data_IF_015306528243
#
_entry.id   IF_015306528243
#
_cell.length_a   1.000
_cell.length_b   1.000
_cell.length_c   1.000
_cell.angle_alpha   90.00
_cell.angle_beta   90.00
_cell.angle_gamma   90.00
#
_symmetry.space_group_name_H-M   'P 1'
#
loop_
_entity.id
_entity.type
_entity.pdbx_description
1 polymer ?
#
# COMPACT_ATOMS: atom_id res chain seq x y z
N UNK A 1 1.67 33.02 -13.33
CA UNK A 1 2.18 31.72 -13.21
C UNK A 1 1.76 30.81 -12.01
N UNK A 2 1.71 31.13 -10.69
CA UNK A 2 1.44 30.39 -9.56
C UNK A 2 0.22 29.05 -9.73
N UNK A 3 -0.65 30.42 -10.71
CA UNK A 3 -2.32 29.69 -11.18
C UNK A 3 -2.19 28.61 -11.58
N UNK A 4 -1.56 28.42 -12.46
CA UNK A 4 -1.33 27.86 -13.68
C UNK A 4 -0.42 26.37 -13.05
N UNK A 5 0.52 26.17 -12.12
CA UNK A 5 1.33 25.39 -11.21
C UNK A 5 0.02 24.93 -10.51
N UNK A 6 -0.75 25.49 -9.81
CA UNK A 6 -2.06 25.22 -8.97
C UNK A 6 -2.68 24.72 -9.73
N UNK A 7 -3.15 24.58 -11.47
CA UNK A 7 -3.73 23.91 -12.06
C UNK A 7 -3.43 22.15 -12.16
N UNK A 8 -2.40 22.32 -12.66
CA UNK A 8 -1.35 20.88 -12.55
C UNK A 8 -1.61 20.07 -11.19
N UNK A 9 -1.38 20.71 -10.50
CA UNK A 9 -1.43 20.46 -8.90
C UNK A 9 -2.72 20.05 -8.68
N UNK A 10 -3.91 20.86 -9.05
CA UNK A 10 -4.90 20.53 -8.86
C UNK A 10 -5.51 18.93 -9.46
N UNK A 11 -4.94 18.76 -10.78
CA UNK A 11 -5.18 17.83 -12.02
C UNK A 11 -4.46 16.61 -11.25
N UNK A 12 -3.62 16.96 -10.85
CA UNK A 12 -2.51 15.46 -10.50
C UNK A 12 -3.23 15.21 -8.57
N UNK A 13 -3.80 16.09 -8.25
CA UNK A 13 -4.66 15.81 -7.15
C UNK A 13 -5.74 14.73 -7.15
N UNK A 14 -6.61 15.41 -8.35
CA UNK A 14 -8.27 15.04 -8.38
C UNK A 14 -7.92 13.49 -9.11
N UNK A 15 -6.46 13.18 -9.89
CA UNK A 15 -6.23 11.70 -10.49
C UNK A 15 -5.83 10.70 -9.74
N UNK A 16 -4.96 11.02 -8.40
CA UNK A 16 -4.72 10.41 -7.19
C UNK A 16 -6.06 10.01 -6.64
N UNK A 17 -6.62 10.87 -6.34
CA UNK A 17 -8.12 10.72 -5.72
C UNK A 17 -8.62 9.62 -6.28
N UNK A 18 -8.60 9.58 -7.96
CA UNK A 18 -9.55 8.36 -8.66
C UNK A 18 -8.69 7.42 -8.83
N UNK A 19 -7.44 7.46 -8.61
CA UNK A 19 -6.91 6.21 -8.39
C UNK A 19 -7.14 5.16 -7.04
N UNK A 20 -7.10 6.17 -5.84
CA UNK A 20 -7.25 5.83 -4.39
C UNK A 20 -9.10 5.33 -4.26
N UNK A 21 -9.47 5.63 -5.27
CA UNK A 21 -10.89 5.04 -5.05
C UNK A 21 -11.10 3.77 -5.73
N UNK A 22 -10.22 3.24 -7.02
CA UNK A 22 -9.99 2.23 -7.81
C UNK A 22 -9.52 1.25 -6.96
N UNK A 23 -8.26 1.71 -6.19
CA UNK A 23 -7.53 1.16 -5.01
C UNK A 23 -8.93 0.80 -4.23
N UNK A 24 -9.44 1.21 -3.61
CA UNK A 24 -10.36 0.99 -2.67
C UNK A 24 -11.30 -0.11 -3.11
N UNK A 25 -11.70 -0.07 -4.24
CA UNK A 25 -12.72 -0.86 -5.42
C UNK A 25 -12.17 -2.14 -5.38
N UNK A 26 -10.83 -2.20 -5.59
CA UNK A 26 -9.99 -3.63 -5.38
C UNK A 26 -9.69 -4.42 -4.34
N UNK A 27 -9.84 -3.44 -3.10
CA UNK A 27 -9.74 -4.07 -1.75
C UNK A 27 -10.81 -4.74 -1.55
N UNK A 28 -11.90 -3.70 -1.83
CA UNK A 28 -13.35 -4.31 -1.43
C UNK A 28 -13.99 -5.65 -2.30
N UNK A 29 -13.30 -5.40 -4.00
CA UNK A 29 -13.53 -6.68 -4.33
C UNK A 29 -12.93 -8.60 -3.86
N UNK A 30 -11.54 -7.80 -3.39
CA UNK A 30 -11.13 -9.41 -2.72
C UNK A 30 -11.64 -9.64 -1.45
N UNK A 31 -12.33 -9.03 -0.86
CA UNK A 31 -12.83 -9.33 0.20
C UNK A 31 -14.55 -10.14 -0.17
N UNK A 32 -15.10 -9.39 -1.44
CA UNK A 32 -15.97 -10.18 -1.62
C UNK A 32 -15.30 -11.18 -2.44
N UNK A 33 -14.69 -11.60 -2.86
CA UNK A 33 -14.40 -12.83 -3.66
C UNK A 33 -13.89 -14.04 -2.24
N UNK A 34 -13.10 -13.42 -0.74
CA UNK A 34 -13.01 -14.09 0.15
C UNK A 34 -14.67 -14.91 0.95
N UNK A 35 -15.78 -13.58 1.25
CA UNK A 35 -17.06 -14.03 1.67
C UNK A 35 -17.60 -14.74 0.60
N UNK A 36 -17.32 -15.43 -1.04
CA UNK A 36 -17.42 -16.38 -1.56
C UNK A 36 -17.08 -17.57 -1.05
N UNK A 37 -15.61 -17.65 -0.95
CA UNK A 37 -14.94 -18.38 -0.55
C UNK A 37 -15.34 -19.38 0.67
N UNK A 38 -15.62 -18.42 1.77
CA UNK A 38 -16.24 -18.80 2.80
C UNK A 38 -17.61 -19.40 3.20
N UNK A 39 -18.37 -18.76 2.08
CA UNK A 39 -19.54 -19.31 1.56
C UNK A 39 -19.44 -20.90 1.10
N UNK A 40 -18.38 -21.24 0.51
CA UNK A 40 -18.04 -22.34 -0.53
C UNK A 40 -17.69 -23.22 0.74
N UNK A 41 -16.62 -22.95 1.73
CA UNK A 41 -16.52 -23.28 2.75
C UNK A 41 -17.75 -24.41 3.48
N UNK A 42 -18.83 -23.46 4.08
CA UNK A 42 -19.74 -23.94 4.53
C UNK A 42 -21.04 -24.37 3.40
N UNK A 43 -20.73 -24.86 2.35
CA UNK A 43 -21.27 -25.84 1.63
C UNK A 43 -20.58 -26.77 2.10
N UNK A 44 -18.99 -26.71 1.73
CA UNK A 44 -18.43 -27.83 2.00
C UNK A 44 -18.57 -28.74 3.06
N UNK A 45 -18.29 -27.97 4.28
CA UNK A 45 -18.26 -28.31 5.70
C UNK A 45 -19.95 -29.35 5.90
N UNK A 46 -20.80 -28.63 4.71
CA UNK A 46 -22.37 -29.31 4.93
C UNK A 46 -22.24 -30.54 4.07
N UNK A 47 -21.33 -30.70 3.40
CA UNK A 47 -21.51 -31.62 2.21
C UNK A 47 -20.46 -32.98 3.25
N UNK A 48 -19.65 -32.48 3.62
CA UNK A 48 -18.27 -33.25 4.76
C UNK A 48 -19.93 -33.99 5.73
N UNK A 49 -20.52 -33.27 6.48
CA UNK A 49 -21.32 -33.74 7.41
C UNK A 49 -22.30 -34.93 6.55
N UNK A 50 -22.82 -34.63 5.35
CA UNK A 50 -23.70 -35.25 5.06
C UNK A 50 -22.86 -36.56 4.69
N UNK A 51 -21.66 -36.54 3.73
CA UNK A 51 -20.74 -38.14 3.74
C UNK A 51 -21.15 -38.58 5.08
N UNK A 52 -20.87 -37.96 6.29
CA UNK A 52 -20.38 -38.48 7.80
C UNK A 52 -21.96 -39.42 8.26
N UNK A 53 -23.11 -38.57 7.65
CA UNK A 53 -24.04 -39.26 7.85
C UNK A 53 -24.33 -40.50 7.42
N UNK A 54 -23.98 -40.51 5.89
CA UNK A 54 -24.13 -41.87 4.95
C UNK A 54 -23.03 -42.79 5.45
N UNK A 55 -22.12 -42.46 5.96
CA UNK A 55 -20.95 -43.62 6.26
C UNK A 55 -21.74 -44.35 7.17
N UNK A 56 -22.95 -43.57 8.72
CA UNK A 56 -23.63 -43.97 9.56
C UNK A 56 -24.42 -44.89 9.41
N UNK A 57 -25.28 -44.44 8.20
CA UNK A 57 -25.97 -45.06 7.54
C UNK A 57 -25.48 -46.58 7.49
N UNK A 58 -24.25 -46.54 6.21
CA UNK A 58 -23.97 -47.31 5.49
C UNK A 58 -23.22 -49.00 6.31
N UNK A 59 -22.97 -48.16 7.67
CA UNK A 59 -22.30 -48.99 8.60
C UNK A 59 -23.36 -49.78 9.79
N UNK A 60 -24.69 -49.09 9.85
CA UNK A 60 -26.23 -49.65 10.23
C UNK A 60 -26.77 -50.95 9.50
N UNK A 61 -27.06 -50.55 8.12
CA UNK A 61 -27.37 -51.34 7.01
C UNK A 61 -26.54 -52.68 6.80
N UNK A 62 -25.18 -52.35 6.79
CA UNK A 62 -24.43 -53.52 6.21
C UNK A 62 -24.66 -53.86 5.03
N UNK A 63 -24.40 -55.25 4.83
CA UNK A 63 -25.02 -55.38 3.40
C UNK A 63 -26.37 -55.25 2.40
N UNK A 64 -27.26 -54.60 3.60
CA UNK A 64 -28.35 -53.81 3.04
C UNK A 64 -27.85 -52.31 2.37
N UNK A 65 -26.96 -51.97 2.47
CA UNK A 65 -26.33 -50.19 2.37
C UNK A 65 -27.26 -49.95 0.73
N UNK A 66 -27.31 -48.99 0.82
CA UNK A 66 -28.17 -48.05 -0.44
C UNK A 66 -26.89 -48.17 -1.33
N UNK A 67 -26.58 -48.08 -2.44
CA UNK A 67 -25.32 -48.04 -3.55
C UNK A 67 -25.97 -46.15 -4.07
N UNK A 68 -24.42 -45.35 -3.72
CA UNK A 68 -25.29 -43.73 -3.87
C UNK A 68 -24.57 -43.63 -5.18
N UNK A 69 -25.08 -43.90 -6.12
CA UNK A 69 -24.54 -43.60 -7.74
C UNK A 69 -24.61 -44.71 -8.69
N UNK A 70 -25.30 -44.17 -9.96
CA UNK A 70 -25.50 -45.10 -11.12
C UNK A 70 -23.99 -45.72 -11.32
N UNK A 71 -23.21 -45.44 -11.96
CA UNK A 71 -21.67 -44.99 -12.68
C UNK A 71 -20.70 -44.62 -11.99
N UNK A 72 -19.37 -44.72 -12.05
CA UNK A 72 -18.43 -44.29 -11.53
C UNK A 72 -18.42 -43.20 -11.61
N UNK A 73 -18.84 -42.48 -13.02
CA UNK A 73 -18.27 -41.04 -12.84
C UNK A 73 -19.49 -40.43 -11.90
N UNK A 74 -20.81 -41.14 -12.16
CA UNK A 74 -21.87 -40.04 -10.86
C UNK A 74 -20.88 -40.05 -9.70
N UNK A 75 -20.47 -41.19 -9.25
CA UNK A 75 -19.94 -41.44 -7.38
C UNK A 75 -18.55 -40.03 -7.53
N UNK A 76 -18.11 -39.83 -9.07
CA UNK A 76 -17.02 -38.62 -8.73
C UNK A 76 -17.61 -37.56 -8.89
N UNK A 77 -18.28 -37.53 -9.73
CA UNK A 77 -18.98 -35.93 -10.42
C UNK A 77 -19.46 -35.34 -8.81
N UNK A 78 -20.20 -36.43 -8.05
CA UNK A 78 -21.09 -36.22 -6.68
C UNK A 78 -19.91 -35.81 -5.71
N UNK A 79 -18.38 -36.49 -5.53
CA UNK A 79 -17.72 -36.77 -4.37
C UNK A 79 -16.55 -36.06 -4.53
N UNK A 80 -16.17 -35.75 -5.89
CA UNK A 80 -14.90 -34.89 -6.13
C UNK A 80 -14.81 -33.53 -6.45
N UNK A 81 -14.00 -32.78 -5.76
CA UNK A 81 -14.49 -31.38 -5.74
C UNK A 81 -13.81 -30.80 -7.42
N UNK A 82 -14.08 -29.40 -7.64
CA UNK A 82 -14.19 -29.08 -8.94
C UNK A 82 -12.33 -28.46 -8.16
N UNK A 83 -11.00 -28.40 -9.16
CA UNK A 83 -9.95 -27.42 -8.82
C UNK A 83 -10.44 -26.18 -8.46
N UNK A 84 -11.31 -25.01 -8.58
CA UNK A 84 -11.40 -23.70 -8.34
C UNK A 84 -11.77 -23.94 -6.86
N UNK A 85 -12.76 -25.09 -6.37
CA UNK A 85 -12.95 -25.38 -4.87
C UNK A 85 -11.91 -25.28 -3.97
N UNK A 86 -10.34 -26.02 -4.42
CA UNK A 86 -9.75 -26.03 -3.50
C UNK A 86 -8.52 -25.29 -3.78
N UNK A 87 -8.88 -24.12 -4.32
CA UNK A 87 -7.61 -22.81 -4.46
C UNK A 87 -8.43 -21.94 -3.30
N UNK A 88 -7.25 -21.87 -2.29
CA UNK A 88 -7.39 -20.52 -1.05
C UNK A 88 -7.46 -19.07 -1.81
N UNK A 89 -8.00 -18.44 -0.80
CA UNK A 89 -9.30 -17.04 -1.68
C UNK A 89 -7.47 -16.36 -1.59
N UNK A 90 -7.91 -15.24 -2.35
CA UNK A 90 -6.18 -13.96 -2.56
C UNK A 90 -6.43 -13.23 -0.88
N UNK A 91 -5.36 -13.20 -0.50
CA UNK A 91 -5.08 -12.35 1.04
C UNK A 91 -5.23 -10.95 0.31
N UNK A 92 -5.99 -10.34 1.43
CA UNK A 92 -6.35 -8.59 1.55
C UNK A 92 -5.24 -7.90 1.66
N UNK A 93 -3.73 -8.61 2.28
CA UNK A 93 -3.08 -8.03 2.45
C UNK A 93 -1.78 -9.19 2.63
N UNK A 94 -0.90 -9.28 1.20
CA UNK A 94 0.10 -10.10 1.15
C UNK A 94 1.00 -9.55 1.77
N UNK A 95 1.46 -10.81 2.38
CA UNK A 95 3.00 -11.10 3.23
C UNK A 95 4.10 -9.95 2.75
N UNK A 96 4.90 -9.26 3.32
CA UNK A 96 6.01 -8.14 2.58
C UNK A 96 7.49 -9.29 2.56
N UNK A 97 6.98 -10.58 3.12
CA UNK A 97 8.58 -11.16 3.14
C UNK A 97 7.67 -12.34 3.63
N UNK A 98 8.16 -13.25 2.07
CA UNK A 98 8.25 -14.70 2.31
C UNK A 98 9.25 -15.66 2.55
N UNK A 99 9.83 -16.19 3.54
CA UNK A 99 10.67 -16.59 4.16
C UNK A 99 11.07 -18.21 3.38
N UNK A 100 10.02 -18.65 3.13
CA UNK A 100 9.95 -19.96 2.12
C UNK A 100 9.96 -19.75 0.84
N UNK A 101 11.01 -20.44 0.01
CA UNK A 101 11.59 -20.36 -1.40
C UNK A 101 10.81 -21.74 -2.00
N UNK A 102 10.78 -21.71 -3.24
CA UNK A 102 11.10 -23.38 -4.14
C UNK A 102 12.38 -23.66 -3.55
N UNK A 103 11.86 -25.38 -3.77
CA UNK A 103 13.34 -25.85 -3.24
C UNK A 103 13.60 -26.12 -1.69
N UNK A 104 13.14 -25.48 -1.19
CA UNK A 104 13.34 -25.25 0.03
C UNK A 104 12.48 -26.89 0.78
N UNK A 105 12.81 -27.69 1.99
CA UNK A 105 12.60 -28.70 2.97
C UNK A 105 11.81 -28.10 3.47
N UNK A 106 10.33 -28.26 3.82
CA UNK A 106 9.21 -27.50 5.14
C UNK A 106 8.60 -29.08 5.55
N UNK A 107 8.18 -29.13 6.31
CA UNK A 107 7.47 -29.85 7.10
C UNK A 107 5.68 -29.36 7.51
N UNK A 108 4.74 -30.47 6.85
CA UNK A 108 3.36 -29.90 7.50
C UNK A 108 2.93 -30.11 8.98
N UNK A 109 2.49 -28.58 9.55
CA UNK A 109 1.72 -28.90 10.84
C UNK A 109 0.67 -29.78 11.07
N UNK A 110 -0.42 -29.25 9.83
CA UNK A 110 -2.06 -29.78 10.05
C UNK A 110 -2.84 -30.48 8.48
N UNK A 111 -3.35 -30.99 8.51
CA UNK A 111 -3.72 -31.69 7.39
C UNK A 111 -3.46 -33.30 7.37
N UNK A 112 -4.20 -33.72 6.38
CA UNK A 112 -3.81 -35.26 6.07
C UNK A 112 -2.67 -35.93 6.72
N UNK A 113 -1.59 -35.05 5.53
CA UNK A 113 0.11 -35.17 5.27
C UNK A 113 0.54 -34.70 7.04
N UNK A 114 0.02 -34.41 7.50
CA UNK A 114 0.65 -33.96 9.29
C UNK A 114 1.68 -34.96 9.20
N UNK A 115 3.27 -34.08 9.87
CA UNK A 115 4.41 -34.40 10.30
C UNK A 115 5.23 -35.09 9.14
N UNK A 116 4.83 -34.99 7.86
CA UNK A 116 5.65 -35.29 6.64
C UNK A 116 6.31 -33.89 6.54
N UNK A 117 7.55 -34.55 5.86
CA UNK A 117 8.46 -33.41 4.88
C UNK A 117 8.43 -33.95 3.73
N UNK A 118 8.53 -32.38 2.75
CA UNK A 118 8.68 -32.71 1.52
C UNK A 118 9.18 -31.22 1.01
N UNK A 119 9.57 -31.56 -0.38
CA UNK A 119 10.37 -29.96 -0.87
C UNK A 119 9.06 -29.08 -1.60
N UNK A 120 9.29 -28.01 -1.38
CA UNK A 120 8.49 -26.64 -2.03
C UNK A 120 8.44 -27.02 -3.30
N UNK A 121 7.74 -26.99 -4.11
CA UNK A 121 7.26 -26.97 -5.70
C UNK A 121 6.82 -25.52 -6.29
N UNK A 122 5.90 -24.66 -5.30
CA UNK A 122 5.59 -23.77 -5.46
C UNK A 122 5.28 -22.85 -4.65
N UNK A 123 5.47 -21.90 -4.85
CA UNK A 123 5.16 -20.74 -3.42
C UNK A 123 4.12 -19.31 -4.23
N UNK A 124 2.69 -19.62 -3.74
CA UNK A 124 1.55 -18.66 -4.91
C UNK A 124 1.52 -17.50 -3.53
N UNK A 125 2.26 -16.05 -3.27
CA UNK A 125 2.63 -15.03 -2.87
C UNK A 125 0.75 -14.22 -2.56
N UNK A 126 -0.06 -14.70 -3.28
CA UNK A 126 -1.10 -13.71 -3.32
C UNK A 126 -2.44 -14.28 -3.10
N UNK A 127 -2.17 -16.09 -2.92
CA UNK A 127 -2.89 -16.52 -1.77
C UNK A 127 -2.07 -17.07 -0.17
N UNK A 128 -1.28 -16.79 -0.30
CA UNK A 128 -0.08 -16.90 0.80
C UNK A 128 -0.52 -18.67 1.47
N UNK A 129 0.24 -19.43 0.20
CA UNK A 129 0.34 -20.63 0.14
C UNK A 129 1.56 -20.99 -0.48
N UNK A 130 1.31 -22.61 -0.24
CA UNK A 130 2.69 -23.34 -0.81
C UNK A 130 2.01 -24.61 -1.01
N UNK A 131 2.65 -25.18 -2.16
CA UNK A 131 2.39 -26.65 -3.04
C UNK A 131 3.53 -27.33 -2.74
N UNK A 132 3.39 -28.18 -2.10
CA UNK A 132 4.61 -29.40 -1.46
C UNK A 132 5.06 -30.53 -2.32
N UNK A 133 5.90 -31.04 -3.25
CA UNK A 133 5.99 -32.14 -4.14
C UNK A 133 5.57 -33.50 -3.47
N UNK A 134 4.73 -33.61 -4.07
CA UNK A 134 3.61 -35.16 -3.84
C UNK A 134 2.98 -35.22 -2.17
N UNK A 135 2.74 -34.13 -1.57
CA UNK A 135 1.86 -33.99 -0.67
C UNK A 135 0.95 -33.48 -0.39
N UNK A 136 0.56 -33.94 -0.09
CA UNK A 136 -1.42 -32.98 0.36
C UNK A 136 -2.51 -33.23 -1.31
N UNK A 137 -1.95 -34.53 -1.68
CA UNK A 137 -2.55 -34.75 -3.51
C UNK A 137 -4.29 -35.37 -2.86
N UNK A 138 -4.28 -34.82 -3.91
CA UNK A 138 -6.26 -34.83 -4.15
C UNK A 138 -6.77 -35.24 -5.38
N UNK A 139 -7.22 -36.54 -5.18
CA UNK A 139 -7.95 -36.65 -6.80
C UNK A 139 -9.34 -35.41 -6.60
N UNK A 140 -9.08 -34.89 -7.78
CA UNK A 140 -10.34 -33.51 -8.31
C UNK A 140 -10.68 -33.45 -9.76
N UNK A 141 -12.25 -33.46 -9.62
CA UNK A 141 -12.78 -33.41 -10.83
C UNK A 141 -11.91 -32.99 -11.92
N UNK A 142 -11.83 -34.02 -13.05
CA UNK A 142 -11.54 -33.30 -14.21
C UNK A 142 -12.30 -32.70 -15.00
N UNK A 143 -12.79 -31.26 -15.20
CA UNK A 143 -13.37 -30.57 -16.27
C UNK A 143 -14.23 -30.96 -17.41
N UNK A 144 -14.67 -30.91 -17.63
CA UNK A 144 -16.03 -31.50 -18.90
C UNK A 144 -15.16 -31.40 -19.98
N UNK A 145 -14.79 -29.94 -20.14
CA UNK A 145 -13.97 -29.73 -21.47
C UNK A 145 -12.15 -29.96 -21.85
N UNK A 146 -11.99 -30.97 -21.03
CA UNK A 146 -11.02 -31.27 -20.92
C UNK A 146 -10.62 -33.20 -21.33
N UNK A 147 -12.22 -33.53 -20.76
CA UNK A 147 -12.36 -35.07 -21.28
C UNK A 147 -11.94 -34.95 -23.07
N UNK A 148 -11.16 -36.13 -22.98
CA UNK A 148 -10.99 -37.21 -24.20
C UNK A 148 -9.38 -36.00 -24.77
N UNK A 149 -8.74 -35.41 -24.66
CA UNK A 149 -8.07 -34.65 -25.06
C UNK A 149 -6.63 -35.24 -24.96
N UNK A 150 -6.38 -36.28 -23.63
CA UNK A 150 -5.18 -36.91 -23.50
C UNK A 150 -5.65 -38.69 -23.39
N UNK A 151 -6.23 -38.96 -23.76
CA UNK A 151 -6.51 -40.57 -24.09
C UNK A 151 -6.87 -41.05 -22.55
N UNK A 152 -7.57 -40.45 -21.47
CA UNK A 152 -7.57 -40.55 -20.39
C UNK A 152 -8.97 -40.35 -20.26
N UNK A 153 -9.98 -41.55 -19.87
CA UNK A 153 -11.24 -41.65 -19.49
C UNK A 153 -11.56 -41.93 -18.11
N UNK A 154 -10.42 -41.40 -17.42
CA UNK A 154 -10.82 -40.77 -15.96
C UNK A 154 -11.36 -39.25 -15.52
N UNK A 155 -12.25 -39.51 -14.97
CA UNK A 155 -13.03 -38.51 -14.23
C UNK A 155 -12.14 -37.84 -13.60
N UNK A 156 -11.19 -38.09 -12.69
CA UNK A 156 -10.50 -37.62 -11.58
C UNK A 156 -9.36 -37.79 -12.24
N UNK A 157 -8.36 -36.52 -11.56
CA UNK A 157 -7.15 -36.29 -11.91
C UNK A 157 -6.38 -36.01 -10.41
N UNK A 158 -5.06 -36.36 -9.87
CA UNK A 158 -4.51 -36.42 -8.42
C UNK A 158 -3.65 -35.01 -9.39
N UNK A 159 -4.17 -34.31 -7.89
CA UNK A 159 -3.24 -32.90 -7.97
C UNK A 159 -2.90 -32.27 -6.23
N UNK A 160 -1.52 -31.69 -6.72
CA UNK A 160 -1.34 -31.18 -5.24
C UNK A 160 -2.26 -29.82 -4.87
N UNK A 161 -2.45 -29.90 -3.74
CA UNK A 161 -3.23 -28.77 -3.15
C UNK A 161 -2.48 -28.27 -2.64
N UNK A 162 -2.88 -26.38 -2.90
CA UNK A 162 -1.85 -25.64 -1.94
C UNK A 162 -2.74 -25.86 -0.37
N UNK A 163 -1.26 -25.44 0.33
CA UNK A 163 -1.43 -25.47 1.77
C UNK A 163 -1.31 -24.17 2.38
N UNK A 164 -1.97 -23.71 3.46
CA UNK A 164 -1.15 -21.91 3.63
C UNK A 164 -0.30 -22.08 4.65
N UNK A 165 0.37 -21.09 4.29
CA UNK A 165 1.89 -21.01 4.71
C UNK A 165 1.93 -20.87 6.04
N UNK A 166 0.60 -20.99 6.77
CA UNK A 166 1.26 -20.99 8.53
C UNK A 166 0.75 -22.18 9.01
N UNK A 167 0.68 -23.30 8.06
CA UNK A 167 0.53 -25.17 8.34
C UNK A 167 1.46 -25.12 8.07
N UNK A 168 2.77 -24.43 7.45
CA UNK A 168 3.48 -25.57 7.23
C UNK A 168 5.30 -24.71 7.58
N UNK A 169 6.23 -25.57 8.14
CA UNK A 169 7.42 -24.83 8.94
C UNK A 169 8.70 -25.09 8.05
N UNK A 170 9.65 -24.41 7.99
CA UNK A 170 10.96 -25.12 7.52
C UNK A 170 11.57 -26.35 8.13
N UNK A 171 12.76 -27.13 7.64
CA UNK A 171 13.18 -27.96 8.42
C UNK A 171 15.06 -27.71 7.52
N UNK A 172 15.48 -27.46 8.74
CA UNK A 172 16.76 -27.11 8.64
C UNK A 172 17.81 -28.00 9.10
N UNK A 173 18.73 -28.26 8.91
CA UNK A 173 19.97 -29.23 9.63
C UNK A 173 20.52 -28.02 10.67
N UNK A 174 20.65 -28.03 11.72
CA UNK A 174 20.96 -27.22 12.67
C UNK A 174 21.82 -28.34 13.73
N UNK A 175 23.26 -27.31 14.04
CA UNK A 175 24.38 -28.46 14.84
C UNK A 175 24.00 -28.74 16.08
N UNK A 176 24.24 -29.65 16.64
CA UNK A 176 23.91 -30.00 18.25
C UNK A 176 24.46 -29.43 18.92
N UNK A 177 24.43 -28.62 19.73
CA UNK A 177 25.64 -27.79 20.45
C UNK A 177 26.62 -28.77 21.71
N UNK A 178 25.86 -29.48 22.08
CA UNK A 178 26.51 -30.78 22.87
C UNK A 178 27.42 -32.03 22.42
N UNK A 179 26.79 -32.01 20.93
CA UNK A 179 27.45 -33.33 20.43
C UNK A 179 28.29 -33.08 19.22
N UNK A 180 27.98 -31.64 18.25
CA UNK A 180 28.24 -31.21 17.28
C UNK A 180 28.05 -31.77 15.80
N UNK A 181 26.86 -32.70 16.21
CA UNK A 181 26.25 -33.30 15.20
C UNK A 181 24.69 -32.86 14.28
N UNK A 182 24.97 -32.80 13.08
CA UNK A 182 24.00 -31.93 12.32
C UNK A 182 22.69 -33.01 12.32
N UNK A 183 21.84 -32.11 12.99
CA UNK A 183 20.14 -32.90 13.07
C UNK A 183 19.23 -32.31 12.60
N UNK A 184 18.20 -32.53 11.76
CA UNK A 184 17.29 -31.90 10.84
C UNK A 184 16.37 -31.53 12.21
N UNK A 185 16.18 -29.74 11.92
CA UNK A 185 15.02 -29.17 12.85
C UNK A 185 14.50 -28.41 12.64
N UNK A 186 12.99 -28.71 12.73
CA UNK A 186 11.83 -27.56 12.82
C UNK A 186 11.85 -26.18 12.93
N UNK A 187 12.23 -25.19 12.07
CA UNK A 187 12.27 -24.05 12.24
C UNK A 187 10.97 -23.41 12.98
N UNK A 188 10.45 -22.98 14.19
CA UNK A 188 9.49 -22.43 14.32
C UNK A 188 9.13 -20.51 14.22
N UNK A 189 10.31 -20.20 14.51
CA UNK A 189 10.58 -18.39 13.96
C UNK A 189 11.54 -18.33 12.99
N UNK A 190 11.57 -17.58 12.06
CA UNK A 190 12.35 -17.04 11.26
C UNK A 190 12.40 -15.70 11.39
N UNK A 191 13.50 -14.84 11.74
CA UNK A 191 13.91 -13.48 12.20
C UNK A 191 14.67 -12.69 10.64
N UNK A 192 14.32 -11.73 9.92
CA UNK A 192 14.49 -11.25 8.77
C UNK A 192 15.72 -9.94 9.43
N UNK A 193 16.81 -10.35 8.92
CA UNK A 193 17.85 -9.37 9.14
C UNK A 193 18.52 -8.86 7.67
N UNK A 194 19.58 -8.01 7.26
CA UNK A 194 19.82 -7.85 6.52
C UNK A 194 19.26 -7.14 5.06
N UNK A 195 18.39 -6.20 5.57
CA UNK A 195 17.86 -5.90 4.25
C UNK A 195 17.88 -5.53 3.57
N UNK A 196 18.25 -5.20 2.58
CA UNK A 196 18.75 -4.56 1.35
C UNK A 196 18.69 -4.72 -0.18
N UNK A 197 18.51 -3.29 -0.99
CA UNK A 197 17.70 -2.94 -2.09
C UNK A 197 18.65 -2.89 -3.19
N UNK A 198 18.29 -3.61 -4.14
CA UNK A 198 19.50 -3.13 -5.42
C UNK A 198 18.82 -1.96 -6.15
N UNK A 199 19.45 -1.34 -7.29
CA UNK A 199 19.25 -0.58 -8.34
C UNK A 199 18.30 -0.62 -8.66
N UNK A 200 18.01 -1.81 -9.40
CA UNK A 200 16.77 -1.80 -10.29
C UNK A 200 15.28 -2.76 -9.26
N UNK A 201 15.28 -2.40 -7.35
CA UNK A 201 14.47 -2.52 -6.74
C UNK A 201 14.27 -3.97 -6.09
N UNK A 202 14.82 -4.59 -6.47
CA UNK A 202 15.21 -6.40 -5.69
C UNK A 202 15.43 -5.75 -4.28
N UNK A 203 14.48 -6.77 -3.55
CA UNK A 203 15.15 -6.33 -2.29
C UNK A 203 15.73 -8.24 -1.55
N UNK A 204 16.61 -8.18 -1.22
CA UNK A 204 16.95 -9.05 -0.74
C UNK A 204 17.34 -9.08 0.99
N UNK A 205 17.29 -10.37 1.29
CA UNK A 205 17.46 -10.57 3.03
C UNK A 205 17.69 -11.69 3.50
N UNK A 206 18.26 -11.51 4.62
CA UNK A 206 19.00 -13.09 5.30
C UNK A 206 17.94 -13.63 6.14
N UNK A 207 17.90 -14.70 6.11
CA UNK A 207 16.84 -15.80 7.08
C UNK A 207 17.70 -16.15 8.05
N UNK A 208 17.01 -15.47 9.46
CA UNK A 208 17.88 -16.51 10.35
C UNK A 208 16.87 -17.30 11.32
N UNK A 209 17.13 -18.35 12.34
CA UNK A 209 16.86 -19.11 13.01
C UNK A 209 16.19 -18.09 13.96
N UNK A 210 14.81 -18.17 14.47
CA UNK A 210 14.72 -16.96 15.67
C UNK A 210 15.26 -17.45 17.20
N UNK A 211 16.25 -16.81 17.96
CA UNK A 211 16.73 -17.06 19.20
C UNK A 211 17.77 -17.58 18.94
N UNK A 212 18.35 -18.25 17.73
CA UNK A 212 19.74 -18.86 16.99
C UNK A 212 20.69 -17.61 16.39
N UNK A 213 22.14 -17.81 16.22
CA UNK A 213 22.74 -17.13 15.15
C UNK A 213 23.02 -18.19 14.32
N UNK A 214 22.19 -19.04 13.47
CA UNK A 214 22.19 -20.00 12.55
C UNK A 214 21.27 -19.27 11.53
N UNK A 215 22.34 -18.73 10.38
CA UNK A 215 21.60 -18.63 9.22
C UNK A 215 21.21 -19.71 8.34
N UNK A 216 19.98 -18.85 7.73
CA UNK A 216 19.69 -19.99 6.59
C UNK A 216 19.18 -19.77 5.34
N UNK A 217 20.53 -20.44 4.86
CA UNK A 217 20.87 -19.94 2.96
C UNK A 217 19.83 -20.30 2.44
N UNK A 218 19.59 -19.58 1.19
CA UNK A 218 18.04 -19.37 0.65
C UNK A 218 18.49 -20.65 -0.53
N UNK A 219 17.62 -21.73 -1.17
CA UNK A 219 17.84 -22.62 -2.01
C UNK A 219 18.27 -21.82 -2.98
N UNK A 220 19.71 -23.21 -3.94
CA UNK A 220 20.07 -22.79 -5.29
C UNK A 220 18.49 -22.88 -6.40
N UNK A 221 18.73 -22.22 -6.77
CA UNK A 221 17.72 -21.71 -7.63
C UNK A 221 18.77 -22.03 -9.11
N UNK A 222 17.85 -23.22 -10.00
CA UNK A 222 17.81 -23.20 -11.40
C UNK A 222 17.77 -21.72 -12.27
N UNK A 223 19.00 -21.54 -13.19
CA UNK A 223 18.95 -19.61 -13.87
C UNK A 223 18.29 -20.64 -14.92
N UNK A 224 17.20 -19.67 -14.99
CA UNK A 224 16.18 -20.29 -16.42
C UNK A 224 17.29 -20.31 -17.72
N UNK A 225 17.50 -21.02 -18.51
CA UNK A 225 18.07 -21.06 -19.82
C UNK A 225 17.18 -20.02 -20.53
N UNK A 226 17.75 -18.83 -20.90
CA UNK A 226 17.34 -18.25 -21.47
C UNK A 226 18.23 -18.32 -23.09
N UNK A 227 17.52 -18.51 -24.25
CA UNK A 227 18.06 -19.12 -25.65
C UNK A 227 17.02 -17.42 -26.32
N UNK A 228 18.19 -17.61 -27.41
CA UNK A 228 18.41 -16.31 -28.12
C UNK A 228 17.60 -16.43 -29.05
N UNK A 229 15.90 -15.43 -29.53
CA UNK A 229 15.19 -16.48 -30.18
C UNK A 229 15.18 -15.44 -31.71
N UNK A 230 14.81 -15.84 -32.41
CA UNK A 230 15.20 -15.24 -34.26
C UNK A 230 14.29 -13.33 -34.11
N UNK A 231 13.60 -13.08 -32.91
CA UNK A 231 13.04 -12.11 -33.25
C UNK A 231 14.06 -11.26 -32.52
N UNK A 232 14.99 -11.70 -31.85
CA UNK A 232 15.85 -10.93 -30.80
C UNK A 232 16.72 -10.13 -31.51
N UNK A 233 17.07 -8.83 -30.84
CA UNK A 233 18.29 -8.17 -31.81
C UNK A 233 19.22 -8.78 -30.82
N UNK A 234 20.86 -9.10 -31.84
CA UNK A 234 21.66 -8.91 -31.54
C UNK A 234 22.25 -7.97 -30.43
N UNK A 235 23.34 -8.69 -29.85
CA UNK A 235 23.90 -8.06 -28.44
C UNK A 235 24.74 -7.01 -28.71
N UNK A 236 25.37 -6.79 -30.10
CA UNK A 236 26.37 -6.12 -31.07
C UNK A 236 25.39 -4.99 -31.60
N UNK A 237 24.62 -4.72 -31.28
CA UNK A 237 23.40 -4.17 -32.13
C UNK A 237 22.78 -3.19 -30.87
N UNK A 238 22.29 -4.22 -30.26
CA UNK A 238 21.83 -3.53 -29.05
C UNK A 238 22.59 -2.56 -27.96
N UNK A 239 24.19 -2.75 -27.97
CA UNK A 239 25.00 -2.16 -27.38
C UNK A 239 25.77 -0.56 -28.42
N UNK A 240 25.44 -0.69 -29.61
CA UNK A 240 26.01 0.35 -30.16
C UNK A 240 25.53 1.08 -29.79
N UNK A 241 26.39 2.18 -29.55
CA UNK A 241 26.58 3.84 -28.69
C UNK A 241 26.45 4.53 -30.12
N UNK A 242 25.43 4.62 -30.65
CA UNK A 242 24.72 5.79 -31.75
C UNK A 242 24.64 6.78 -31.40
N UNK A 243 23.82 7.53 -30.47
CA UNK A 243 23.34 8.53 -29.93
C UNK A 243 24.68 9.66 -29.63
N UNK A 244 24.53 10.63 -30.14
CA UNK A 244 25.50 11.67 -30.16
C UNK A 244 24.74 12.98 -29.49
N UNK A 245 24.91 13.24 -28.01
CA UNK A 245 23.91 14.65 -27.73
C UNK A 245 24.56 15.81 -28.50
N UNK A 246 23.53 17.12 -28.76
CA UNK A 246 23.61 18.05 -29.80
C UNK A 246 23.08 19.18 -28.77
N UNK A 247 24.01 20.10 -28.72
CA UNK A 247 23.21 21.14 -28.13
C UNK A 247 22.74 22.34 -28.96
N UNK A 248 22.93 22.46 -30.72
CA UNK A 248 22.21 23.43 -31.06
C UNK A 248 21.09 22.82 -32.08
N UNK A 249 21.06 21.34 -31.98
CA UNK A 249 19.87 20.84 -32.84
C UNK A 249 18.73 19.93 -31.81
N UNK A 250 18.00 19.76 -31.64
CA UNK A 250 17.05 18.44 -30.90
C UNK A 250 17.73 17.58 -31.19
N UNK A 251 17.47 16.48 -30.33
CA UNK A 251 17.76 15.08 -30.75
C UNK A 251 16.74 14.21 -31.46
N UNK A 252 15.46 14.87 -31.68
CA UNK A 252 14.08 14.53 -32.43
C UNK A 252 13.92 15.97 -33.04
N UNK A 253 13.46 15.63 -34.17
CA UNK A 253 12.49 16.68 -34.79
C UNK A 253 10.96 17.31 -33.82
N UNK A 254 10.93 18.71 -34.35
CA UNK A 254 10.25 19.11 -33.20
C UNK A 254 8.35 18.52 -33.00
N UNK A 255 8.06 18.15 -34.69
CA UNK A 255 6.90 17.68 -34.48
C UNK A 255 7.04 16.41 -33.38
N UNK A 256 7.54 15.39 -33.47
CA UNK A 256 7.45 14.52 -32.63
C UNK A 256 7.00 14.65 -31.32
N UNK A 257 7.53 15.88 -30.58
CA UNK A 257 7.28 16.35 -29.08
C UNK A 257 5.62 16.14 -28.90
N UNK A 258 5.23 16.76 -30.05
CA UNK A 258 3.52 16.88 -29.64
C UNK A 258 2.94 15.26 -29.62
N UNK A 259 3.53 14.15 -29.88
CA UNK A 259 3.03 12.66 -30.13
C UNK A 259 3.75 12.24 -28.67
N UNK A 260 4.65 12.74 -27.97
CA UNK A 260 5.34 12.22 -26.69
C UNK A 260 4.74 12.39 -25.94
N UNK A 261 4.04 13.86 -25.84
CA UNK A 261 3.26 14.47 -24.78
C UNK A 261 2.32 15.40 -25.37
N UNK A 262 1.00 15.63 -24.82
CA UNK A 262 0.02 16.43 -25.27
C UNK A 262 0.19 17.40 -24.93
N UNK A 263 0.16 18.37 -26.17
CA UNK A 263 0.79 19.89 -26.30
C UNK A 263 -0.01 20.97 -25.28
N UNK A 264 -1.21 20.51 -25.34
CA UNK A 264 -2.74 20.73 -24.27
C UNK A 264 -2.74 20.19 -22.80
N UNK A 265 -2.04 19.69 -22.19
CA UNK A 265 -2.34 18.72 -21.09
C UNK A 265 -2.28 19.67 -20.09
N UNK A 266 -3.05 19.41 -19.36
CA UNK A 266 -3.94 19.95 -18.58
C UNK A 266 -2.00 19.48 -17.17
N UNK A 267 -1.85 18.18 -17.28
CA UNK A 267 -0.48 18.20 -16.49
C UNK A 267 0.88 18.74 -17.11
N UNK A 268 0.38 19.59 -17.86
CA UNK A 268 2.10 20.53 -18.51
C UNK A 268 2.33 21.24 -17.42
N UNK A 269 3.91 20.93 -17.21
CA UNK A 269 4.52 21.81 -15.89
C UNK A 269 5.18 22.49 -16.78
N UNK A 270 5.77 22.37 -17.83
CA UNK A 270 6.75 23.06 -18.61
C UNK A 270 6.67 23.95 -20.20
N UNK A 271 6.13 24.83 -19.68
CA UNK A 271 5.68 25.46 -20.35
C UNK A 271 6.95 27.21 -21.55
N UNK A 272 6.57 27.47 -22.69
CA UNK A 272 7.37 28.21 -22.93
C UNK A 272 6.75 30.02 -22.80
N UNK A 273 8.19 30.63 -22.96
CA UNK A 273 8.18 31.93 -21.77
C UNK A 273 7.21 32.97 -22.71
N UNK A 274 6.81 32.88 -23.66
CA UNK A 274 5.92 33.94 -24.36
C UNK A 274 4.97 33.58 -23.31
N UNK A 275 3.82 31.86 -23.29
CA UNK A 275 3.32 31.66 -22.78
C UNK A 275 2.56 32.07 -21.77
N UNK A 276 4.16 32.09 -20.33
CA UNK A 276 4.33 32.68 -19.31
C UNK A 276 4.23 33.89 -18.93
N UNK A 277 4.35 34.55 -19.65
CA UNK A 277 4.63 36.10 -19.98
C UNK A 277 2.89 36.41 -20.05
N UNK A 278 2.80 36.01 -21.16
CA UNK A 278 1.12 36.28 -21.48
C UNK A 278 0.28 36.03 -20.41
N UNK A 279 0.35 34.58 -19.76
CA UNK A 279 -0.43 34.42 -18.26
C UNK A 279 0.00 35.45 -17.26
N UNK A 280 1.11 35.90 -17.08
CA UNK A 280 1.82 36.65 -16.45
C UNK A 280 0.44 38.26 -16.43
N UNK A 281 1.11 38.57 -17.50
CA UNK A 281 0.20 40.01 -17.98
C UNK A 281 -1.33 39.59 -17.55
N UNK A 282 -1.76 38.42 -18.01
CA UNK A 282 -3.33 38.27 -17.49
C UNK A 282 -3.40 38.40 -15.43
N UNK A 283 -2.53 37.84 -15.18
CA UNK A 283 -2.84 37.49 -14.14
C UNK A 283 -2.45 39.68 -13.26
N UNK A 284 -2.20 39.90 -13.83
CA UNK A 284 -1.73 41.85 -13.13
C UNK A 284 -2.62 42.57 -13.68
N UNK A 285 -3.21 42.07 -15.06
CA UNK A 285 -4.52 42.99 -15.52
C UNK A 285 -5.53 42.39 -14.53
N UNK A 286 -5.68 41.46 -14.12
CA UNK A 286 -6.70 40.86 -13.29
C UNK A 286 -6.75 41.82 -11.86
N UNK A 287 -5.57 41.24 -11.20
CA UNK A 287 -5.07 42.32 -10.28
C UNK A 287 -5.35 43.71 -10.28
N UNK A 288 -5.12 44.23 -11.38
CA UNK A 288 -5.15 45.91 -11.58
C UNK A 288 -6.58 45.99 -11.79
N UNK A 289 -7.52 44.93 -12.15
CA UNK A 289 -9.09 45.29 -12.54
C UNK A 289 -9.71 45.17 -11.71
N UNK A 290 -9.48 44.40 -10.42
CA UNK A 290 -9.71 44.20 -9.05
C UNK A 290 -9.37 45.02 -8.08
N UNK A 291 -8.18 46.02 -7.85
CA UNK A 291 -7.60 47.08 -7.18
C UNK A 291 -8.35 48.56 -7.45
N UNK A 292 -8.92 48.38 -9.58
CA UNK A 292 -9.76 49.66 -9.73
C UNK A 292 -11.08 49.42 -9.11
N UNK A 293 -11.69 49.05 -7.88
CA UNK A 293 -12.20 49.52 -7.39
C UNK A 293 -12.74 50.65 -7.74
N UNK A 294 -13.68 51.57 -7.92
CA UNK A 294 -14.39 52.35 -7.53
C UNK A 294 -14.18 53.32 -5.60
N UNK A 295 -12.94 54.03 -5.53
CA UNK A 295 -12.75 54.57 -4.42
C UNK A 295 -13.65 55.68 -4.16
N UNK A 296 -14.26 55.95 -3.05
CA UNK A 296 -15.18 56.86 -2.61
C UNK A 296 -14.11 57.71 -2.37
N UNK A 297 -14.81 59.39 -2.40
CA UNK A 297 -13.55 60.43 -1.86
C UNK A 297 -13.61 60.21 -0.26
N UNK A 298 -14.41 59.75 0.68
CA UNK A 298 -14.13 59.37 1.78
C UNK A 298 -13.26 58.12 2.11
N UNK A 299 -12.90 57.37 1.13
CA UNK A 299 -12.05 55.81 1.54
C UNK A 299 -10.60 56.32 0.96
N UNK A 300 -10.49 57.34 0.21
CA UNK A 300 -9.06 57.68 -0.65
C UNK A 300 -8.50 58.65 0.90
N UNK A 301 -9.52 59.32 1.39
CA UNK A 301 -8.75 59.97 3.40
C UNK A 301 -8.49 59.06 3.60
N UNK A 302 -9.58 58.33 4.22
CA UNK A 302 -9.33 57.18 4.87
C UNK A 302 -7.98 56.64 5.01
N UNK A 303 -7.64 56.14 3.57
CA UNK A 303 -6.81 55.50 2.97
C UNK A 303 -5.31 56.33 3.51
N UNK A 304 -5.55 57.45 3.26
CA UNK A 304 -4.50 58.80 3.32
C UNK A 304 -3.52 58.74 5.00
N UNK A 305 -4.95 58.86 5.68
CA UNK A 305 -4.93 58.46 6.74
C UNK A 305 -4.19 57.37 7.66
N UNK A 306 -4.82 56.00 7.01
CA UNK A 306 -3.95 54.98 7.46
C UNK A 306 -2.77 54.86 6.69
N UNK A 307 -2.09 55.28 5.71
CA UNK A 307 -1.09 55.35 5.05
C UNK A 307 -0.45 56.36 6.06
N UNK A 308 -0.57 57.51 6.34
CA UNK A 308 0.32 58.47 7.44
C UNK A 308 0.25 57.26 9.09
N UNK A 309 -0.55 56.90 9.32
CA UNK A 309 -0.38 56.01 10.86
C UNK A 309 0.74 54.94 10.75
N UNK A 310 0.42 54.14 9.69
CA UNK A 310 1.76 53.25 9.18
C UNK A 310 2.91 53.86 9.53
N UNK A 311 3.22 54.28 8.51
CA UNK A 311 3.92 55.69 8.15
C UNK A 311 5.07 56.06 9.80
N UNK A 312 3.59 56.70 10.37
CA UNK A 312 4.27 57.65 11.63
C UNK A 312 4.47 56.07 12.77
N UNK A 313 4.43 55.07 12.52
CA UNK A 313 4.40 53.99 13.52
C UNK A 313 3.95 54.07 14.43
N UNK A 314 4.18 53.22 15.69
CA UNK A 314 3.75 53.30 16.68
C UNK A 314 4.33 54.40 17.59
N UNK A 315 4.12 55.94 17.92
CA UNK A 315 4.52 57.03 17.89
C UNK A 315 5.07 56.83 19.10
N UNK A 316 4.48 56.26 20.14
CA UNK A 316 4.94 56.32 21.80
C UNK A 316 5.60 54.45 21.98
N UNK A 317 6.88 54.86 21.39
CA UNK A 317 7.88 53.77 22.30
C UNK A 317 7.67 53.88 24.09
N UNK A 318 6.91 53.42 24.59
CA UNK A 318 6.70 53.23 26.36
C UNK A 318 7.90 53.59 26.99
N UNK A 319 8.34 55.24 27.28
CA UNK A 319 8.92 55.43 27.56
C UNK A 319 9.50 55.23 29.47
N UNK A 320 10.73 55.10 30.10
CA UNK A 320 10.91 54.23 31.29
C UNK A 320 9.47 55.06 32.44
N UNK A 321 9.38 56.21 32.01
CA UNK A 321 8.74 57.21 33.00
C UNK A 321 7.52 56.67 33.03
N UNK A 322 6.79 56.55 31.84
CA UNK A 322 5.18 56.27 31.96
C UNK A 322 4.82 54.69 31.96
N UNK A 323 6.01 53.71 31.69
CA UNK A 323 6.02 52.66 32.05
C UNK A 323 6.56 52.81 34.17
N UNK A 324 6.77 53.46 34.66
CA UNK A 324 6.75 53.62 35.73
C UNK A 324 6.03 53.96 36.60
N UNK A 325 5.18 54.65 35.99
CA UNK A 325 3.70 55.56 35.95
C UNK A 325 2.49 54.20 35.97
N UNK A 326 2.56 53.84 34.93
CA UNK A 326 1.74 52.31 34.82
C UNK A 326 1.86 50.85 35.67
N UNK A 327 3.17 50.96 36.28
CA UNK A 327 3.63 50.13 37.51
C UNK A 327 3.02 50.65 38.63
N UNK A 328 3.20 52.16 38.69
CA UNK A 328 2.72 52.51 40.36
C UNK A 328 1.11 52.74 40.40
N UNK A 329 0.46 52.59 38.80
CA UNK A 329 -1.16 52.66 38.87
C UNK A 329 -1.81 51.35 39.28
N UNK A 330 -0.87 50.02 38.32
CA UNK A 330 -1.41 49.05 38.86
C UNK A 330 -0.78 48.37 39.75
N UNK A 331 0.08 48.91 40.75
CA UNK A 331 0.55 48.16 42.13
C UNK A 331 -0.82 48.89 43.42
N UNK A 332 -1.67 50.18 42.91
CA UNK A 332 -2.30 50.84 43.53
C UNK A 332 -3.68 50.77 43.30
N UNK A 333 -3.99 50.04 42.26
CA UNK A 333 -5.02 49.90 41.57
C UNK A 333 -5.26 48.12 42.08
N UNK A 334 -4.12 47.40 42.14
CA UNK A 334 -4.68 45.85 42.48
C UNK A 334 -5.12 45.47 41.57
N UNK A 335 -4.30 44.73 40.40
CA UNK A 335 -4.69 43.92 39.28
C UNK A 335 -6.54 43.20 39.50
N UNK A 336 -7.30 43.98 38.32
CA UNK A 336 -8.91 43.44 38.76
C UNK A 336 -8.31 42.63 37.21
N UNK A 337 -7.28 42.21 36.39
CA UNK A 337 -7.20 41.58 35.57
C UNK A 337 -6.82 40.13 35.76
N UNK A 338 -6.13 40.19 37.21
CA UNK A 338 -6.01 38.44 37.97
C UNK A 338 -6.79 37.73 38.81
N UNK A 339 -8.51 38.65 38.64
CA UNK A 339 -9.51 37.77 39.69
C UNK A 339 -10.59 37.04 38.74
N UNK A 340 -10.86 37.15 37.34
CA UNK A 340 -11.36 36.43 36.54
C UNK A 340 -11.36 36.05 35.71
N UNK A 341 -10.58 34.99 34.91
CA UNK A 341 -10.50 34.58 33.72
C UNK A 341 -11.99 33.87 34.46
N UNK A 342 -13.13 34.16 32.77
CA UNK A 342 -14.27 33.71 32.73
C UNK A 342 -14.08 32.25 32.87
N UNK A 343 -14.64 31.49 33.68
CA UNK A 343 -14.48 30.02 33.74
C UNK A 343 -14.65 28.97 31.99
N UNK A 344 -13.29 28.90 31.31
CA UNK A 344 -13.46 28.09 30.12
C UNK A 344 -14.67 27.47 29.39
N UNK A 345 -15.26 26.95 30.32
CA UNK A 345 -16.25 26.17 30.21
C UNK A 345 -17.89 26.82 30.14
N UNK A 346 -18.21 28.19 30.15
CA UNK A 346 -19.23 29.22 30.12
C UNK A 346 -18.96 29.42 28.70
N UNK A 347 -17.82 30.21 28.22
CA UNK A 347 -17.38 30.33 26.61
C UNK A 347 -17.37 29.42 25.64
N UNK A 348 -16.85 27.90 26.14
CA UNK A 348 -16.96 26.67 25.26
C UNK A 348 -18.62 26.39 25.23
N UNK A 349 -19.39 26.41 26.24
CA UNK A 349 -21.04 26.10 26.39
C UNK A 349 -21.91 27.22 25.25
N UNK A 350 -21.17 28.74 25.73
CA UNK A 350 -22.17 29.66 24.92
C UNK A 350 -21.70 29.25 23.31
N UNK A 351 -20.37 28.87 23.34
CA UNK A 351 -20.42 28.88 21.48
C UNK A 351 -20.87 27.75 21.10
N UNK A 352 -21.05 26.26 21.97
CA UNK A 352 -21.93 25.42 21.75
C UNK A 352 -23.47 25.76 21.43
N UNK A 353 -23.87 26.60 22.26
CA UNK A 353 -24.88 26.80 22.11
C UNK A 353 -25.46 27.84 21.06
N UNK A 354 -24.31 28.66 20.46
CA UNK A 354 -24.41 29.73 19.36
C UNK A 354 -24.36 28.86 18.23
N UNK A 355 -23.75 27.47 18.08
CA UNK A 355 -23.51 26.69 17.05
C UNK A 355 -24.60 25.34 17.57
N UNK A 356 -25.11 24.98 18.09
CA UNK A 356 -26.66 24.42 18.29
C UNK A 356 -28.41 25.70 17.44
N UNK A 357 -27.86 27.07 17.78
CA UNK A 357 -28.76 27.67 17.44
C UNK A 357 -28.54 28.24 16.08
N UNK A 358 -27.30 27.64 15.57
CA UNK A 358 -26.84 28.75 13.89
C UNK A 358 -27.18 27.30 12.89
N UNK A 359 -28.76 27.50 12.61
CA UNK A 359 -28.81 26.49 11.76
C UNK A 359 -28.54 27.03 10.04
N UNK A 360 -27.61 26.28 9.53
CA UNK A 360 -26.98 27.13 8.26
C UNK A 360 -25.84 27.27 7.63
N UNK A 361 -24.99 25.72 7.04
CA UNK A 361 -23.86 26.06 6.23
C UNK A 361 -22.84 26.24 6.61
N UNK A 362 -21.68 25.24 6.72
CA UNK A 362 -20.50 25.22 6.28
C UNK A 362 -20.04 23.77 6.36
N UNK A 363 -18.70 23.82 5.08
CA UNK A 363 -18.62 22.26 4.71
C UNK A 363 -17.34 21.48 5.60
N UNK A 364 -17.22 20.41 5.91
CA UNK A 364 -16.22 19.89 6.52
C UNK A 364 -15.16 20.07 6.26
N UNK A 365 -14.30 20.70 6.99
CA UNK A 365 -12.86 20.94 6.85
C UNK A 365 -12.07 19.87 7.33
N UNK A 366 -11.52 18.94 6.57
CA UNK A 366 -10.86 17.48 7.42
C UNK A 366 -9.78 18.44 7.99
N UNK A 367 -9.66 16.98 9.52
CA UNK A 367 -8.66 17.55 9.91
C UNK A 367 -7.06 17.19 9.29
N UNK A 368 -6.26 18.23 9.69
CA UNK A 368 -4.51 18.22 9.39
C UNK A 368 -4.17 17.80 9.78
N UNK A 369 -3.38 16.36 9.45
CA UNK A 369 -2.63 15.69 10.28
C UNK A 369 -1.57 16.72 11.51
N UNK A 370 -1.05 16.67 12.62
CA UNK A 370 -0.13 16.94 13.56
C UNK A 370 0.83 17.16 12.92
N UNK A 371 1.61 18.49 12.90
CA UNK A 371 2.79 18.44 12.49
C UNK A 371 3.78 18.76 13.60
N UNK A 372 4.63 17.52 13.75
CA UNK A 372 5.60 17.16 14.89
C UNK A 372 5.92 18.62 15.05
N UNK A 373 6.73 19.62 16.42
CA UNK A 373 7.37 20.30 17.08
C UNK A 373 8.74 19.83 17.07
N UNK A 374 9.41 19.70 16.01
CA UNK A 374 10.73 19.87 16.04
C UNK A 374 11.36 20.82 16.73
N UNK A 375 12.34 20.54 18.06
CA UNK A 375 13.07 21.53 18.51
C UNK A 375 13.93 22.20 18.05
N UNK A 376 13.89 23.64 17.84
CA UNK A 376 14.87 24.80 17.45
C UNK A 376 16.81 24.89 17.73
N UNK A 377 17.40 24.96 16.76
CA UNK A 377 18.91 24.32 16.72
C UNK A 377 19.49 25.52 17.65
N UNK A 378 19.94 25.27 18.50
CA UNK A 378 21.00 25.50 19.16
C UNK A 378 22.20 26.63 18.39
N UNK A 379 22.86 27.58 19.07
CA UNK A 379 23.12 29.02 18.27
C UNK A 379 25.06 28.06 18.20
N UNK A 380 25.50 28.65 17.32
CA UNK A 380 26.85 29.04 17.03
C UNK A 380 27.89 28.53 18.01
N UNK A 381 28.71 28.26 18.26
CA UNK A 381 30.27 27.98 18.76
C UNK A 381 31.05 28.71 17.44
N UNK A 382 31.70 29.49 18.29
CA UNK A 382 32.61 30.03 17.15
C UNK A 382 34.28 29.16 16.98
N UNK A 383 34.35 29.39 15.33
CA UNK A 383 35.80 28.53 15.82
C UNK A 383 37.08 29.97 15.77
N UNK A 384 38.05 30.07 16.54
CA UNK A 384 39.27 31.03 16.71
C UNK A 384 40.17 30.84 15.47
N UNK A 385 41.20 31.75 15.12
CA UNK A 385 41.65 32.06 14.41
C UNK A 385 43.15 31.44 14.43
N UNK A 386 43.48 31.13 13.15
CA UNK A 386 44.98 30.72 12.51
C UNK A 386 45.04 30.83 11.19
#
# INVERSE_FOLDING_TARGET
MERIIRRSILAKASAARRYAREAQLKIAYKRMKRNQYDAMLREHHRYVNKIKSELVEDVKMGPLAPIRGRDAKDRIARDLPTADAMRLPEVVEPRKFFNIAVGDRVVILNGKDRNKVGLVKEVDPDTDSVKVQGLNVYPIRTPDYFEGLDGGDSPGMDQECSIAYTDVRLVHPIEDPKTGALRDAIVKKIKISNVTKDAQGKRTWTRWVAFSKTEIPWPKKTEPEYQDEQCDTKRMDAEERTYVPTLLKPPIPDGVINELRGKFSKFRDRHDREYIEQKMREDEEEKSRKKARVVTPLMDINRKIRREKIEKGKTQKLTGSILEQLGRTMAQSGTPFMKERPNRLKILAEIERQEQAGFGFRPALGQLPARNLETPPAASQSAPPS
#
